data_IF_199628554258
#
_entry.id   IF_199628554258
#
_cell.length_a   1.000
_cell.length_b   1.000
_cell.length_c   1.000
_cell.angle_alpha   90.00
_cell.angle_beta   90.00
_cell.angle_gamma   90.00
#
_symmetry.space_group_name_H-M   'P 1'
#
loop_
_entity.id
_entity.type
_entity.pdbx_description
1 polymer ?
#
# COMPACT_ATOMS: atom_id res chain seq x y z
N UNK A 1 -14.61 38.75 51.83
CA UNK A 1 -13.37 38.68 51.20
C UNK A 1 -13.23 37.62 50.72
N UNK A 2 -12.72 37.91 49.37
CA UNK A 2 -12.66 36.22 48.37
C UNK A 2 -10.94 36.40 47.81
N UNK A 3 -11.27 35.08 47.17
CA UNK A 3 -9.55 34.64 47.20
C UNK A 3 -9.88 34.54 45.54
N UNK A 4 -8.78 35.02 44.78
CA UNK A 4 -8.25 35.62 43.30
C UNK A 4 -6.68 35.10 43.10
N UNK A 5 -6.64 34.51 41.77
CA UNK A 5 -5.44 33.92 41.42
C UNK A 5 -4.64 35.07 41.06
N UNK A 6 -3.50 35.82 40.56
CA UNK A 6 -3.10 36.47 39.78
C UNK A 6 -2.42 35.46 38.78
N UNK A 7 -2.39 35.44 37.66
CA UNK A 7 -1.77 34.60 36.81
C UNK A 7 0.04 35.45 36.37
N UNK A 8 0.62 34.39 37.01
CA UNK A 8 2.05 34.84 36.41
C UNK A 8 1.95 34.19 35.10
N UNK A 9 3.00 35.12 33.89
CA UNK A 9 3.56 34.70 32.67
C UNK A 9 4.83 34.39 32.30
N UNK A 10 5.50 33.52 31.72
CA UNK A 10 4.48 31.96 30.99
C UNK A 10 3.59 31.26 32.15
N UNK A 11 4.29 30.68 33.39
CA UNK A 11 4.49 29.85 34.62
C UNK A 11 3.86 30.48 35.55
N UNK A 12 3.31 30.21 36.59
CA UNK A 12 3.29 30.72 38.13
C UNK A 12 1.20 31.30 38.29
N UNK A 13 1.19 31.06 39.42
CA UNK A 13 0.40 32.22 40.26
C UNK A 13 0.53 32.22 41.61
N UNK A 14 0.27 33.72 42.22
CA UNK A 14 -0.43 34.20 43.01
C UNK A 14 -1.20 34.09 43.94
N UNK A 15 -1.48 33.81 45.05
CA UNK A 15 -3.14 33.80 45.76
C UNK A 15 -3.12 34.91 46.25
N UNK A 16 -3.91 35.96 46.26
CA UNK A 16 -4.30 37.28 46.58
C UNK A 16 -6.03 37.37 47.29
N UNK A 17 -5.97 37.68 48.72
CA UNK A 17 -7.44 37.93 48.79
C UNK A 17 -8.28 39.54 48.83
N UNK A 18 -8.75 39.36 48.26
CA UNK A 18 -9.63 40.58 47.95
C UNK A 18 -11.03 41.02 48.55
N UNK A 19 -11.25 42.47 48.40
CA UNK A 19 -12.83 42.70 48.72
C UNK A 19 -13.33 42.10 48.12
N UNK A 20 -15.53 41.40 48.22
CA UNK A 20 -15.94 40.42 47.66
C UNK A 20 -16.56 41.46 46.54
N UNK A 21 -16.54 42.29 46.30
CA UNK A 21 -16.58 43.60 44.96
C UNK A 21 -16.02 43.56 44.33
N UNK A 22 -14.44 43.12 44.70
CA UNK A 22 -13.37 43.28 44.01
C UNK A 22 -14.13 42.58 42.00
N UNK A 23 -13.82 43.61 41.26
CA UNK A 23 -13.99 43.33 39.92
C UNK A 23 -12.47 42.02 39.64
N UNK A 24 -12.64 40.90 39.14
CA UNK A 24 -12.28 40.25 38.93
C UNK A 24 -11.54 40.09 37.30
N UNK A 25 -10.58 40.58 36.76
CA UNK A 25 -10.52 40.52 35.32
C UNK A 25 -8.74 40.43 34.97
N UNK A 26 -8.42 39.78 33.88
CA UNK A 26 -6.96 40.10 33.65
C UNK A 26 -6.01 40.71 34.36
N UNK A 27 -5.11 40.29 34.55
CA UNK A 27 -4.30 39.11 34.70
C UNK A 27 -4.62 38.28 36.23
N UNK A 28 -6.31 38.27 36.40
CA UNK A 28 -6.35 38.14 37.55
C UNK A 28 -7.60 36.59 36.99
N UNK A 29 -7.83 35.33 37.97
CA UNK A 29 -8.84 34.38 38.11
C UNK A 29 -9.25 34.23 39.14
N UNK A 30 -10.57 33.95 39.22
CA UNK A 30 -11.35 33.19 40.44
C UNK A 30 -10.96 31.80 40.34
N UNK A 31 -10.85 31.31 39.14
CA UNK A 31 -10.24 29.76 38.86
C UNK A 31 -9.28 29.26 39.37
N UNK A 32 -9.32 28.57 40.64
CA UNK A 32 -8.36 27.49 41.51
C UNK A 32 -7.28 27.00 40.70
N UNK A 33 -5.73 27.13 41.31
CA UNK A 33 -5.17 26.36 40.32
C UNK A 33 -4.89 24.77 41.33
N UNK A 34 -4.21 23.75 40.67
CA UNK A 34 -4.11 22.32 41.05
C UNK A 34 -3.47 22.57 42.40
N UNK A 35 -4.14 21.97 43.56
CA UNK A 35 -3.47 22.09 45.06
C UNK A 35 -2.37 20.95 44.84
N UNK A 36 -2.53 19.75 44.05
CA UNK A 36 -1.51 19.36 44.15
C UNK A 36 -0.27 19.21 43.45
N UNK A 37 0.24 20.51 43.17
CA UNK A 37 0.97 20.90 42.15
C UNK A 37 1.54 21.97 42.59
N UNK A 38 2.86 22.42 42.66
CA UNK A 38 3.71 23.52 42.92
C UNK A 38 3.03 24.74 41.72
N UNK A 39 2.57 25.37 42.33
CA UNK A 39 1.92 26.90 41.95
C UNK A 39 2.71 27.68 40.50
N UNK A 40 3.94 27.46 40.70
CA UNK A 40 5.47 27.76 39.99
C UNK A 40 5.36 26.85 38.77
N UNK A 41 4.87 25.55 39.03
CA UNK A 41 4.59 24.14 37.97
C UNK A 41 3.37 24.20 37.16
N UNK A 42 2.66 25.62 36.97
CA UNK A 42 1.15 25.66 36.41
C UNK A 42 0.87 26.85 35.01
N UNK A 43 0.40 26.45 34.19
CA UNK A 43 -0.21 28.36 33.81
C UNK A 43 -1.52 28.18 33.54
N UNK A 44 -2.22 29.07 33.35
CA UNK A 44 -3.58 29.54 33.25
C UNK A 44 -4.03 29.74 31.23
N UNK A 45 -4.77 28.12 31.60
CA UNK A 45 -4.65 28.53 29.74
C UNK A 45 -6.27 29.42 29.80
N UNK A 46 -6.09 30.10 29.41
CA UNK A 46 -6.69 31.64 28.93
C UNK A 46 -7.89 31.16 28.12
N UNK A 47 -7.99 30.40 26.93
CA UNK A 47 -8.93 29.38 26.27
C UNK A 47 -9.96 29.13 26.20
N UNK A 48 -9.61 28.05 27.31
CA UNK A 48 -9.75 26.75 28.17
C UNK A 48 -10.47 27.25 29.90
N UNK A 49 -10.29 28.81 29.93
CA UNK A 49 -10.71 28.64 31.44
C UNK A 49 -9.68 27.71 32.48
N UNK A 50 -8.90 27.65 32.22
CA UNK A 50 -8.47 26.07 33.45
C UNK A 50 -6.86 26.25 33.76
N UNK A 51 -6.37 25.79 35.06
CA UNK A 51 -5.10 25.34 35.17
C UNK A 51 -4.32 24.49 34.58
N UNK A 52 -3.45 24.22 34.17
CA UNK A 52 -2.58 23.09 33.30
C UNK A 52 -1.15 23.09 33.68
N UNK A 53 -0.65 22.02 33.81
CA UNK A 53 0.65 21.77 34.01
C UNK A 53 2.00 21.91 32.98
N UNK A 54 2.95 22.68 33.54
CA UNK A 54 3.78 23.17 32.67
C UNK A 54 4.38 21.92 31.25
N UNK A 55 4.08 20.83 31.50
CA UNK A 55 4.20 19.49 30.27
C UNK A 55 3.25 19.63 29.55
N UNK A 56 1.93 20.50 29.54
CA UNK A 56 1.26 20.42 28.62
C UNK A 56 1.47 21.17 27.46
N UNK A 57 2.31 21.92 28.05
CA UNK A 57 2.81 23.07 27.25
C UNK A 57 4.20 22.50 25.87
N UNK A 58 4.76 21.82 26.64
CA UNK A 58 6.31 20.95 25.95
C UNK A 58 5.89 19.23 25.18
N UNK A 59 4.25 19.42 25.20
CA UNK A 59 3.77 17.79 25.11
C UNK A 59 2.86 18.64 23.49
N UNK A 60 2.57 19.58 23.46
CA UNK A 60 1.97 20.10 21.95
C UNK A 60 2.83 20.27 20.94
N UNK A 61 4.33 20.70 20.48
CA UNK A 61 5.33 20.01 19.53
C UNK A 61 4.88 18.51 19.58
N UNK A 62 5.62 17.38 20.51
CA UNK A 62 4.99 16.08 20.48
C UNK A 62 3.63 15.22 20.03
N UNK A 63 2.56 16.10 20.06
CA UNK A 63 1.52 15.65 19.66
C UNK A 63 1.82 15.84 18.44
N UNK A 64 1.96 16.86 17.61
CA UNK A 64 1.87 17.61 16.10
C UNK A 64 3.17 16.79 15.16
N UNK A 65 3.75 16.50 15.91
CA UNK A 65 5.25 15.56 15.55
C UNK A 65 4.19 14.09 15.36
N UNK A 66 3.74 13.75 16.72
CA UNK A 66 2.65 11.75 16.21
C UNK A 66 1.53 11.88 14.95
N UNK A 67 0.80 13.04 15.17
CA UNK A 67 -0.09 13.82 14.19
C UNK A 67 0.57 13.15 12.95
N UNK A 68 1.50 13.94 12.09
CA UNK A 68 2.41 13.97 11.50
C UNK A 68 2.71 12.38 10.88
N UNK A 69 3.62 12.07 11.64
CA UNK A 69 4.02 10.58 11.68
C UNK A 69 2.78 9.64 11.56
N UNK A 70 1.87 9.45 12.31
CA UNK A 70 0.64 8.89 11.84
C UNK A 70 0.26 8.94 10.40
N UNK A 71 -0.03 10.35 10.03
CA UNK A 71 -0.56 10.90 9.06
C UNK A 71 0.19 10.05 7.19
N UNK A 72 1.50 10.25 7.73
CA UNK A 72 2.84 9.43 6.82
C UNK A 72 2.53 8.18 6.85
N UNK A 73 2.49 7.80 7.94
CA UNK A 73 2.38 6.25 7.63
C UNK A 73 1.36 5.35 7.54
N UNK A 74 0.20 5.98 7.09
CA UNK A 74 -1.31 5.86 7.19
C UNK A 74 -1.36 6.32 5.83
N UNK A 75 -0.53 7.32 5.14
CA UNK A 75 -0.94 7.28 3.54
C UNK A 75 0.57 6.44 2.78
N UNK A 76 1.31 6.14 3.31
CA UNK A 76 2.29 5.07 2.99
C UNK A 76 1.83 3.54 2.88
N UNK A 77 0.71 3.25 4.21
CA UNK A 77 0.26 1.83 4.16
C UNK A 77 -0.94 2.10 2.52
N UNK A 78 -1.76 2.93 2.67
CA UNK A 78 -2.44 3.17 1.48
C UNK A 78 -2.04 2.77 0.28
N UNK A 79 -1.03 3.39 -0.12
CA UNK A 79 -0.42 3.48 -1.44
C UNK A 79 0.70 1.89 -1.39
N UNK A 80 1.16 1.25 -0.66
CA UNK A 80 1.62 -0.13 -0.72
C UNK A 80 0.62 -0.80 -0.87
N UNK A 81 -1.24 -0.50 -0.11
CA UNK A 81 -2.15 -1.57 -0.70
C UNK A 81 -2.37 -1.53 -2.11
N UNK A 82 -2.59 -0.50 -2.68
CA UNK A 82 -2.61 -0.10 -4.30
C UNK A 82 -1.73 -0.45 -5.14
N UNK A 83 -0.74 -0.58 -4.68
CA UNK A 83 0.66 -1.35 -5.14
C UNK A 83 0.90 -2.66 -5.28
N UNK A 84 0.18 -3.36 -4.16
CA UNK A 84 0.03 -4.52 -3.79
C UNK A 84 -1.05 -5.45 -4.38
N UNK A 85 -2.16 -4.42 -4.70
CA UNK A 85 -3.43 -4.71 -5.56
C UNK A 85 -3.08 -4.68 -7.34
N UNK A 86 -2.16 -4.06 -7.35
CA UNK A 86 -1.73 -4.39 -9.06
C UNK A 86 -0.85 -5.16 -9.30
N UNK A 87 0.16 -5.41 -8.23
CA UNK A 87 0.88 -6.32 -8.54
C UNK A 87 0.04 -7.77 -8.40
N UNK A 88 -0.97 -8.03 -7.85
CA UNK A 88 -1.64 -9.15 -7.88
C UNK A 88 -2.69 -9.17 -9.25
N UNK A 89 -2.53 -8.42 -9.85
CA UNK A 89 -3.73 -8.25 -11.03
C UNK A 89 -2.49 -8.15 -12.38
N UNK A 90 -1.12 -7.79 -12.08
CA UNK A 90 -0.47 -8.31 -12.79
C UNK A 90 0.28 -9.70 -13.21
N UNK A 91 0.05 -10.44 -11.60
CA UNK A 91 0.63 -11.51 -12.03
C UNK A 91 -0.55 -12.31 -12.21
N UNK A 92 -1.92 -12.12 -11.96
CA UNK A 92 -2.96 -12.79 -12.68
C UNK A 92 -2.94 -12.83 -14.04
N UNK A 93 -2.89 -11.77 -14.52
CA UNK A 93 -2.34 -11.42 -16.18
C UNK A 93 -1.29 -12.57 -16.50
N UNK A 94 -0.23 -12.39 -15.74
CA UNK A 94 0.84 -12.97 -16.37
C UNK A 94 0.65 -15.02 -16.21
N UNK A 95 -0.09 -15.26 -15.37
CA UNK A 95 -0.52 -16.71 -15.15
C UNK A 95 -1.13 -16.85 -16.19
N UNK A 96 -2.67 -15.83 -16.86
CA UNK A 96 -3.14 -16.29 -18.17
C UNK A 96 -2.65 -16.46 -19.45
N UNK A 97 -1.65 -15.52 -19.50
CA UNK A 97 -0.34 -15.32 -20.78
C UNK A 97 0.17 -16.56 -20.77
N UNK A 98 0.82 -17.36 -19.53
CA UNK A 98 1.50 -18.86 -19.22
C UNK A 98 0.69 -19.50 -19.64
N UNK A 99 -0.69 -19.89 -19.60
CA UNK A 99 -1.26 -20.56 -19.54
C UNK A 99 -1.57 -20.58 -21.60
N UNK A 100 -1.90 -19.49 -21.81
CA UNK A 100 -2.17 -19.66 -23.38
C UNK A 100 -0.82 -19.92 -24.42
N UNK A 101 -0.02 -19.66 -23.90
CA UNK A 101 1.39 -20.03 -24.44
C UNK A 101 1.89 -21.33 -24.57
N UNK A 102 1.10 -22.20 -23.35
CA UNK A 102 1.13 -23.80 -23.32
C UNK A 102 0.26 -24.48 -23.93
N UNK A 103 -1.04 -23.53 -23.67
CA UNK A 103 -1.55 -24.15 -25.20
C UNK A 103 -1.32 -23.81 -26.61
N UNK A 104 -0.83 -22.95 -27.32
CA UNK A 104 -0.26 -22.62 -28.20
C UNK A 104 0.74 -23.62 -28.88
N UNK A 105 1.67 -23.80 -27.72
CA UNK A 105 2.98 -24.52 -27.79
C UNK A 105 2.59 -26.44 -27.93
N UNK A 106 1.46 -26.59 -27.24
CA UNK A 106 0.90 -28.19 -26.98
C UNK A 106 0.41 -27.88 -28.80
N UNK A 107 -0.59 -27.24 -29.40
CA UNK A 107 -1.21 -27.36 -30.85
C UNK A 107 0.06 -27.20 -31.60
N UNK A 108 1.01 -26.42 -31.72
CA UNK A 108 2.44 -26.56 -32.28
C UNK A 108 2.94 -27.51 -32.38
N UNK A 109 3.68 -28.58 -31.64
CA UNK A 109 3.71 -29.61 -31.53
C UNK A 109 3.16 -30.75 -31.69
N UNK A 110 1.58 -30.78 -31.83
CA UNK A 110 0.68 -31.32 -32.42
C UNK A 110 0.59 -31.50 -33.75
N UNK A 111 1.15 -29.98 -34.48
CA UNK A 111 1.34 -29.45 -36.02
C UNK A 111 2.34 -30.43 -36.69
N UNK A 112 3.28 -30.05 -35.43
CA UNK A 112 4.96 -30.40 -36.56
C UNK A 112 4.89 -31.98 -36.11
N UNK A 113 4.36 -33.01 -35.08
CA UNK A 113 4.12 -33.91 -35.51
C UNK A 113 3.22 -34.88 -36.61
N UNK A 114 1.94 -34.12 -36.89
CA UNK A 114 1.28 -34.13 -38.26
C UNK A 114 1.91 -34.31 -39.02
N UNK A 115 2.63 -33.03 -39.66
CA UNK A 115 3.42 -32.56 -40.55
C UNK A 115 4.80 -33.53 -40.63
N UNK A 116 5.44 -34.29 -39.88
CA UNK A 116 6.34 -35.08 -39.65
C UNK A 116 5.93 -36.77 -40.16
N UNK A 117 4.54 -37.02 -39.08
CA UNK A 117 3.51 -38.11 -40.43
C UNK A 117 3.37 -38.07 -41.76
N UNK A 118 2.49 -36.81 -42.09
CA UNK A 118 2.50 -36.44 -43.75
C UNK A 118 3.71 -36.86 -44.56
N UNK A 119 4.82 -36.52 -43.55
CA UNK A 119 5.86 -36.07 -45.14
C UNK A 119 6.80 -37.88 -44.57
N UNK A 120 6.92 -38.90 -43.65
CA UNK A 120 7.18 -40.06 -43.69
C UNK A 120 5.85 -40.95 -44.81
N UNK A 121 4.85 -40.80 -44.90
CA UNK A 121 3.81 -41.08 -45.54
C UNK A 121 4.25 -41.24 -46.96
N UNK A 122 4.35 -39.64 -47.28
CA UNK A 122 4.39 -39.24 -48.87
C UNK A 122 6.08 -39.83 -49.46
N UNK A 123 6.61 -39.71 -48.41
CA UNK A 123 8.26 -40.51 -48.72
C UNK A 123 7.99 -41.70 -49.16
N UNK A 124 7.54 -43.11 -48.36
CA UNK A 124 7.14 -44.27 -48.62
C UNK A 124 5.94 -44.53 -49.60
N UNK A 125 5.11 -43.96 -50.16
CA UNK A 125 4.26 -43.75 -51.14
C UNK A 125 5.17 -43.52 -52.71
N UNK A 126 5.91 -42.35 -52.50
CA UNK A 126 6.96 -42.32 -53.59
C UNK A 126 8.30 -43.40 -53.74
N UNK A 127 8.31 -43.79 -52.49
CA UNK A 127 9.19 -44.92 -52.95
C UNK A 127 8.71 -46.54 -53.79
N UNK A 128 7.53 -46.57 -52.93
CA UNK A 128 6.46 -47.50 -53.94
C UNK A 128 6.24 -47.03 -55.37
N UNK A 129 5.74 -46.06 -55.80
CA UNK A 129 5.17 -45.36 -57.06
C UNK A 129 6.76 -45.57 -58.13
N UNK A 130 7.74 -45.48 -57.20
CA UNK A 130 8.96 -45.30 -57.91
C UNK A 130 9.32 -46.75 -58.80
N UNK A 131 9.26 -48.05 -57.79
CA UNK A 131 9.26 -49.28 -57.69
C UNK A 131 8.22 -49.55 -58.83
N UNK A 132 6.87 -48.93 -58.41
CA UNK A 132 6.14 -49.81 -59.40
C UNK A 132 6.21 -49.45 -61.51
N UNK A 133 6.91 -48.10 -60.91
CA UNK A 133 7.02 -47.57 -62.43
C UNK A 133 8.34 -48.67 -63.14
N UNK A 134 9.30 -48.83 -62.20
CA UNK A 134 10.23 -49.71 -62.80
C UNK A 134 9.44 -51.28 -63.16
N UNK A 135 9.16 -51.64 -62.24
CA UNK A 135 7.74 -52.82 -62.78
C UNK A 135 7.80 -52.93 -64.12
N UNK A 136 6.36 -51.88 -64.06
CA UNK A 136 5.80 -51.56 -65.37
C UNK A 136 6.82 -51.42 -66.36
N UNK A 137 7.71 -50.65 -67.05
CA UNK A 137 8.76 -50.65 -67.61
C UNK A 137 9.42 -51.72 -67.95
N UNK A 138 9.95 -52.86 -67.12
CA UNK A 138 10.17 -53.77 -67.66
C UNK A 138 9.31 -55.01 -68.32
N UNK A 139 7.79 -54.63 -67.83
CA UNK A 139 7.07 -55.84 -68.51
C UNK A 139 6.68 -55.12 -69.98
N UNK A 140 6.68 -54.03 -70.47
CA UNK A 140 6.28 -53.30 -71.36
C UNK A 140 7.62 -53.47 -72.40
N UNK A 141 8.95 -53.69 -71.82
CA UNK A 141 10.08 -54.16 -72.86
C UNK A 141 10.25 -55.08 -73.39
N UNK A 142 9.27 -56.51 -72.48
CA UNK A 142 9.17 -57.67 -72.69
C UNK A 142 8.02 -58.22 -73.39
N UNK A 143 7.19 -57.62 -73.65
CA UNK A 143 5.75 -57.55 -74.76
C UNK A 143 6.16 -57.00 -76.07
N UNK A 144 7.38 -56.33 -76.33
CA UNK A 144 7.43 -55.48 -77.37
C UNK A 144 8.75 -56.28 -78.64
N UNK A 145 8.98 -57.53 -77.98
CA UNK A 145 10.06 -58.46 -78.06
C UNK A 145 9.73 -59.79 -78.48
#
# INVERSE_FOLDING_TARGET
MKTIYEILYPFGCKTTEVAEDFETKFPYTEVEPDANRDLMLQFFDVKLNVWRPVEYMASTEKISLLENFYTTVKNENIQLTEKQAKMTELNAKLMLNDINLVKENTTLKQKADNLAQINSKTMLASVENSKDIAEIKAQLTTENE
#
